data_IF_301539219933
#
_entry.id   IF_301539219933
#
_cell.length_a   1.000
_cell.length_b   1.000
_cell.length_c   1.000
_cell.angle_alpha   90.00
_cell.angle_beta   90.00
_cell.angle_gamma   90.00
#
_symmetry.space_group_name_H-M   'P 1'
#
loop_
_entity.id
_entity.type
_entity.pdbx_description
1 polymer ?
#
# COMPACT_ATOMS: atom_id res chain seq x y z
N UNK A 1 9.71 18.03 12.63
CA UNK A 1 7.81 17.49 11.98
C UNK A 1 7.93 15.92 11.33
N UNK A 2 7.05 15.14 12.26
CA UNK A 2 7.00 13.37 11.69
C UNK A 2 6.28 13.44 10.39
N UNK A 3 6.74 12.71 9.64
CA UNK A 3 6.04 12.19 8.20
C UNK A 3 5.36 10.70 8.03
N UNK A 4 4.47 11.03 7.21
CA UNK A 4 4.12 9.45 6.81
C UNK A 4 4.02 9.64 5.31
N UNK A 5 5.19 8.65 4.26
CA UNK A 5 4.88 8.35 3.53
C UNK A 5 4.02 7.59 2.95
N UNK A 6 3.13 7.91 2.13
CA UNK A 6 1.59 7.31 1.43
C UNK A 6 1.91 7.09 0.25
N UNK A 7 1.85 5.74 -0.32
CA UNK A 7 2.09 5.69 -1.92
C UNK A 7 1.02 4.91 -2.48
N UNK A 8 0.67 5.54 -3.50
CA UNK A 8 -0.49 4.67 -4.50
C UNK A 8 0.60 4.55 -5.77
N UNK A 9 -0.19 3.57 -6.90
CA UNK A 9 0.30 3.61 -8.09
C UNK A 9 -0.62 4.30 -9.33
N UNK A 10 -0.06 4.52 -10.18
CA UNK A 10 -0.74 4.66 -11.44
C UNK A 10 -1.48 3.69 -11.90
N UNK A 11 -2.47 4.12 -12.99
CA UNK A 11 -3.28 3.22 -14.00
C UNK A 11 -2.33 1.74 -14.43
N UNK A 12 -3.02 0.52 -14.59
CA UNK A 12 -1.92 -0.53 -15.01
C UNK A 12 -3.08 -1.51 -15.54
N UNK A 13 -2.58 -2.68 -16.54
CA UNK A 13 -3.26 -3.67 -17.07
C UNK A 13 -4.33 -3.03 -17.97
N UNK A 14 -5.33 -2.91 -17.90
CA UNK A 14 -7.08 -2.87 -18.20
C UNK A 14 -7.12 -1.40 -17.73
N UNK A 15 -6.90 -1.60 -16.48
CA UNK A 15 -7.32 -0.46 -15.59
C UNK A 15 -7.11 0.96 -16.22
N UNK A 16 -8.12 1.89 -16.64
CA UNK A 16 -8.36 3.10 -16.83
C UNK A 16 -7.65 3.85 -16.17
N UNK A 17 -7.86 3.94 -14.71
CA UNK A 17 -7.83 4.72 -13.54
C UNK A 17 -7.05 3.70 -12.12
N UNK A 18 -6.89 4.32 -11.44
CA UNK A 18 -6.23 4.03 -10.12
C UNK A 18 -6.54 4.49 -9.19
N UNK A 19 -7.86 3.96 -7.79
CA UNK A 19 -7.99 4.74 -7.06
C UNK A 19 -7.50 5.27 -5.68
N UNK A 20 -6.63 4.09 -5.67
CA UNK A 20 -4.93 4.54 -5.38
C UNK A 20 -4.17 6.20 -4.85
N UNK A 21 -4.05 6.46 -6.57
CA UNK A 21 -4.16 7.57 -7.17
C UNK A 21 -4.93 8.61 -5.99
N UNK A 22 -6.10 8.62 -6.51
CA UNK A 22 -6.79 9.48 -6.15
C UNK A 22 -7.24 9.61 -4.51
N UNK A 23 -6.68 8.64 -3.75
CA UNK A 23 -6.79 8.98 -2.23
C UNK A 23 -5.36 9.78 -1.77
N UNK A 24 -4.44 9.12 -2.50
CA UNK A 24 -2.36 9.67 -2.31
C UNK A 24 -2.90 11.22 -2.30
N UNK A 25 -3.12 11.66 -3.98
CA UNK A 25 -3.41 13.40 -4.27
C UNK A 25 -4.78 14.12 -2.99
N UNK A 26 -5.34 13.34 -2.68
CA UNK A 26 -6.16 13.86 -1.34
C UNK A 26 -6.21 13.84 -0.26
N UNK A 27 -5.06 13.01 0.07
CA UNK A 27 -4.41 12.41 1.44
C UNK A 27 -3.24 13.73 1.19
N UNK A 28 -2.08 13.84 0.39
CA UNK A 28 -0.88 14.52 -0.06
C UNK A 28 -1.38 15.92 1.19
N UNK A 29 -0.56 16.41 2.00
CA UNK A 29 0.21 17.82 2.62
C UNK A 29 -0.88 17.55 3.66
N UNK A 30 -1.91 16.92 4.23
CA UNK A 30 -2.63 16.51 5.21
C UNK A 30 -1.86 16.21 6.68
N UNK A 31 -2.52 16.87 7.74
CA UNK A 31 -1.77 16.80 9.12
C UNK A 31 -2.55 16.00 10.11
N UNK A 32 -2.10 15.20 10.37
CA UNK A 32 -2.56 14.35 11.04
C UNK A 32 -1.85 13.51 12.57
N UNK A 33 -2.41 14.45 13.79
CA UNK A 33 -1.87 14.13 15.15
C UNK A 33 -0.18 14.15 14.79
N UNK A 34 -0.19 15.48 14.53
CA UNK A 34 1.23 15.33 14.56
C UNK A 34 2.10 15.21 13.32
N UNK A 35 1.35 14.34 12.66
CA UNK A 35 2.01 14.22 11.45
C UNK A 35 1.87 14.66 10.01
N UNK A 36 2.78 15.14 8.85
CA UNK A 36 2.53 15.52 7.50
C UNK A 36 2.26 14.28 6.74
N UNK A 37 1.10 14.17 5.66
CA UNK A 37 1.00 12.67 4.84
C UNK A 37 1.89 13.23 3.34
N UNK A 38 2.80 12.92 3.27
CA UNK A 38 3.58 13.01 2.11
C UNK A 38 3.32 11.86 1.22
N UNK A 39 2.40 12.20 0.29
CA UNK A 39 1.43 11.69 -1.15
C UNK A 39 3.02 11.61 -2.17
N UNK A 40 3.29 9.82 -2.50
CA UNK A 40 4.12 9.84 -3.44
C UNK A 40 3.41 8.44 -4.70
N UNK A 41 2.88 8.72 -5.88
CA UNK A 41 2.70 7.66 -7.22
C UNK A 41 3.68 7.16 -7.39
N UNK A 42 3.94 5.41 -7.54
CA UNK A 42 4.63 4.97 -8.12
C UNK A 42 4.44 4.24 -9.74
N UNK A 43 5.71 3.91 -10.49
CA UNK A 43 5.01 3.61 -11.52
C UNK A 43 4.47 1.98 -11.29
N UNK A 44 3.88 1.45 -12.37
CA UNK A 44 3.67 0.08 -12.25
C UNK A 44 4.92 -0.21 -13.25
N UNK A 45 5.98 -0.52 -12.44
CA UNK A 45 6.97 -1.13 -13.19
C UNK A 45 8.00 -1.62 -12.16
N UNK A 46 8.45 -3.08 -11.92
CA UNK A 46 9.36 -3.75 -11.14
C UNK A 46 10.04 -3.04 -10.69
N UNK A 47 11.39 -2.32 -11.41
CA UNK A 47 12.85 -1.78 -11.26
C UNK A 47 12.40 -0.38 -10.83
N UNK A 48 11.80 0.53 -11.46
CA UNK A 48 11.55 1.79 -11.67
C UNK A 48 10.33 2.20 -9.97
N UNK A 49 9.50 1.54 -9.88
CA UNK A 49 8.95 1.31 -8.68
C UNK A 49 9.70 1.32 -7.31
N UNK A 50 10.81 0.06 -6.89
CA UNK A 50 11.24 -0.09 -5.90
C UNK A 50 12.55 1.07 -5.87
N UNK A 51 13.28 1.73 -6.95
CA UNK A 51 14.24 2.72 -6.89
C UNK A 51 13.13 3.80 -6.42
N UNK A 52 12.06 4.13 -7.23
CA UNK A 52 11.27 5.63 -6.66
C UNK A 52 10.85 5.67 -5.11
N UNK A 53 10.24 4.33 -4.95
CA UNK A 53 10.03 4.19 -3.34
C UNK A 53 11.66 4.20 -2.37
N UNK A 54 12.44 4.16 -2.53
CA UNK A 54 13.94 3.78 -1.85
C UNK A 54 14.39 5.66 -1.96
N UNK A 55 14.26 6.28 -3.26
CA UNK A 55 14.49 7.68 -3.62
C UNK A 55 13.47 8.66 -2.65
N UNK A 56 12.18 8.26 -2.33
CA UNK A 56 11.27 9.28 -1.62
C UNK A 56 11.67 9.20 -0.76
N UNK A 57 11.97 7.74 0.36
CA UNK A 57 12.35 7.32 1.77
C UNK A 57 13.12 8.32 1.72
N UNK A 58 14.22 8.11 0.91
CA UNK A 58 15.49 8.89 1.52
C UNK A 58 15.76 10.53 1.85
N UNK A 59 14.78 11.14 0.72
CA UNK A 59 14.26 12.21 0.69
C UNK A 59 13.62 12.88 2.04
N UNK A 60 12.33 11.96 2.09
CA UNK A 60 11.56 12.52 3.14
C UNK A 60 11.81 11.72 4.44
N UNK A 61 12.09 11.00 4.76
CA UNK A 61 12.88 10.45 6.05
C UNK A 61 11.81 10.29 6.75
N UNK A 62 10.39 9.18 6.16
CA UNK A 62 9.31 9.17 7.22
C UNK A 62 9.53 8.10 8.26
N UNK A 63 8.88 8.29 9.04
CA UNK A 63 8.52 7.67 10.46
C UNK A 63 7.71 6.27 10.20
N UNK A 64 6.56 6.49 9.18
CA UNK A 64 5.59 5.18 8.55
C UNK A 64 5.84 5.10 7.39
N UNK A 65 5.06 4.32 6.63
CA UNK A 65 5.15 3.94 5.12
C UNK A 65 4.29 3.35 5.07
N UNK A 66 2.89 3.79 4.04
CA UNK A 66 1.84 2.82 3.85
C UNK A 66 1.95 3.35 2.65
N UNK A 67 1.90 1.82 1.59
CA UNK A 67 1.84 1.57 0.23
C UNK A 67 0.48 1.11 0.06
N UNK A 68 -0.59 1.76 -0.75
CA UNK A 68 -1.74 1.28 -1.40
C UNK A 68 -1.54 0.49 -2.48
N UNK A 69 -2.54 -0.39 -2.58
CA UNK A 69 -2.66 -1.08 -3.67
C UNK A 69 -3.99 -1.53 -4.20
N UNK A 70 -4.78 -1.42 -5.67
CA UNK A 70 -6.27 -2.14 -6.09
C UNK A 70 -5.89 -3.48 -6.10
N UNK A 71 -7.03 -4.02 -5.65
CA UNK A 71 -7.66 -5.37 -5.51
C UNK A 71 -8.57 -5.68 -6.22
N UNK A 72 -8.54 -5.26 -7.49
CA UNK A 72 -10.42 -5.02 -7.96
C UNK A 72 -11.22 -6.19 -7.45
N UNK A 73 -10.92 -7.38 -7.63
CA UNK A 73 -11.96 -8.61 -7.07
C UNK A 73 -12.09 -8.53 -5.99
N UNK A 74 -11.22 -7.88 -4.92
CA UNK A 74 -12.05 -7.21 -3.88
C UNK A 74 -13.12 -6.53 -2.89
N UNK A 75 -13.47 -6.58 -2.06
CA UNK A 75 -14.80 -6.04 -1.48
C UNK A 75 -14.21 -5.56 -0.15
N UNK A 76 -13.45 -5.34 0.62
CA UNK A 76 -13.15 -5.18 1.83
C UNK A 76 -11.40 -4.48 1.38
N UNK A 77 -11.47 -3.79 2.75
CA UNK A 77 -10.02 -2.88 2.57
C UNK A 77 -9.13 -4.15 3.71
N UNK A 78 -7.85 -4.52 3.27
CA UNK A 78 -7.07 -5.99 3.39
C UNK A 78 -5.96 -5.25 3.77
N UNK A 79 -5.69 -4.62 4.89
CA UNK A 79 -4.30 -4.68 5.63
C UNK A 79 -3.05 -6.05 5.18
N UNK A 80 -2.10 -6.28 4.60
CA UNK A 80 -1.43 -7.20 4.16
C UNK A 80 -0.47 -7.37 5.61
N UNK A 81 -0.56 -8.50 5.98
CA UNK A 81 0.53 -9.09 6.82
C UNK A 81 1.75 -9.32 6.75
N UNK A 82 2.07 -9.96 4.93
CA UNK A 82 3.75 -10.49 4.90
C UNK A 82 4.01 -10.33 3.73
N UNK A 83 5.08 -9.90 3.15
CA UNK A 83 5.57 -10.07 1.88
C UNK A 83 6.52 -10.94 1.63
N UNK A 84 6.90 -11.41 0.58
CA UNK A 84 7.93 -12.64 0.15
C UNK A 84 8.98 -12.07 -0.75
N UNK A 85 9.94 -12.83 -0.60
CA UNK A 85 11.33 -12.37 -1.39
C UNK A 85 10.81 -13.06 -3.34
N UNK A 86 9.66 -12.80 -3.38
CA UNK A 86 9.70 -13.62 -4.95
C UNK A 86 8.80 -12.08 -5.75
N UNK A 87 9.24 -11.95 -6.79
CA UNK A 87 8.34 -11.51 -8.16
C UNK A 87 8.12 -12.26 -9.55
N UNK A 88 6.82 -12.30 -9.44
CA UNK A 88 6.08 -13.20 -10.25
C UNK A 88 4.83 -12.51 -10.79
N UNK A 89 4.19 -13.07 -12.32
CA UNK A 89 2.88 -12.80 -12.38
C UNK A 89 3.03 -12.13 -13.54
N UNK A 90 1.73 -11.29 -14.26
CA UNK A 90 1.69 -10.60 -15.44
C UNK A 90 2.33 -9.16 -15.97
N UNK A 91 3.00 -9.22 -16.80
CA UNK A 91 3.60 -8.49 -17.29
C UNK A 91 3.35 -6.65 -16.77
N UNK A 92 4.30 -5.74 -16.22
CA UNK A 92 3.61 -4.54 -15.91
C UNK A 92 3.90 -3.85 -16.90
N UNK A 93 3.73 -2.11 -17.13
CA UNK A 93 3.55 -1.41 -18.02
C UNK A 93 4.89 -1.15 -18.99
N UNK A 94 5.86 -1.87 -18.80
CA UNK A 94 6.95 -1.82 -19.63
C UNK A 94 7.28 -3.12 -20.36
N UNK A 95 6.03 -4.15 -20.37
CA UNK A 95 5.90 -5.50 -20.94
C UNK A 95 7.16 -6.69 -20.21
N UNK A 96 8.14 -6.25 -19.15
CA UNK A 96 8.38 -6.44 -18.48
C UNK A 96 7.65 -8.16 -17.22
N UNK A 97 7.49 -9.43 -17.82
CA UNK A 97 6.95 -10.21 -16.86
C UNK A 97 7.88 -10.95 -16.26
N UNK A 98 8.08 -10.95 -15.01
CA UNK A 98 9.42 -11.81 -13.71
C UNK A 98 8.33 -12.92 -14.10
N UNK A 99 9.57 -14.52 -13.88
CA UNK A 99 9.13 -15.51 -13.50
C UNK A 99 9.55 -16.38 -12.15
N UNK A 100 9.17 -16.49 -11.19
CA UNK A 100 9.73 -16.59 -9.98
C UNK A 100 11.17 -16.34 -9.75
N UNK A 101 11.47 -14.96 -9.78
CA UNK A 101 12.47 -13.91 -9.34
C UNK A 101 12.81 -13.52 -7.91
N UNK A 102 13.22 -13.67 -7.20
CA UNK A 102 13.42 -12.98 -6.35
C UNK A 102 13.40 -11.86 -6.53
N UNK A 103 13.47 -10.47 -5.11
CA UNK A 103 13.25 -9.69 -5.05
C UNK A 103 14.74 -9.19 -4.89
N UNK A 104 15.39 -9.98 -4.11
CA UNK A 104 17.02 -9.68 -3.50
C UNK A 104 17.50 -11.41 -3.35
N UNK A 105 18.42 -11.13 -4.23
CA UNK A 105 19.44 -12.25 -4.25
C UNK A 105 19.74 -12.42 -2.92
N UNK A 106 19.85 -13.32 -2.21
CA UNK A 106 20.42 -13.71 -0.84
C UNK A 106 19.58 -13.06 0.24
N UNK A 107 18.62 -12.54 0.04
CA UNK A 107 17.62 -11.65 1.29
C UNK A 107 16.65 -12.81 1.75
N UNK A 108 16.01 -12.69 2.86
CA UNK A 108 15.21 -13.21 3.96
C UNK A 108 13.85 -13.24 3.12
N UNK A 109 13.46 -15.02 3.24
CA UNK A 109 12.08 -15.40 2.70
C UNK A 109 11.18 -14.37 2.51
N UNK A 110 10.95 -13.57 3.90
CA UNK A 110 9.62 -13.38 3.96
C UNK A 110 10.27 -12.07 4.84
N UNK A 111 9.10 -10.98 5.33
CA UNK A 111 8.98 -10.01 5.89
C UNK A 111 7.54 -9.66 6.44
N UNK A 112 7.32 -9.81 7.67
CA UNK A 112 6.44 -9.29 8.21
C UNK A 112 5.86 -8.25 8.86
N UNK A 113 4.92 -7.49 8.56
CA UNK A 113 4.75 -5.90 8.73
C UNK A 113 4.63 -5.73 10.17
N UNK A 114 5.31 -4.81 10.35
CA UNK A 114 5.13 -4.00 11.85
C UNK A 114 3.53 -2.51 12.47
N UNK A 115 3.36 -2.80 11.43
CA UNK A 115 2.09 -2.12 11.00
C UNK A 115 0.56 -2.85 12.25
N UNK A 116 -0.04 -2.06 12.63
CA UNK A 116 -0.70 -2.41 13.56
C UNK A 116 -2.06 -2.88 13.20
N UNK A 117 -1.55 -4.09 12.31
CA UNK A 117 -3.26 -4.56 11.25
C UNK A 117 -4.32 -5.24 12.00
N UNK A 118 -4.42 -5.84 12.98
CA UNK A 118 -5.47 -6.15 13.91
C UNK A 118 -6.00 -4.81 14.18
N UNK A 119 -5.38 -3.45 14.89
CA UNK A 119 -6.09 -2.64 15.26
C UNK A 119 -7.16 -1.73 14.14
N UNK A 120 -6.45 -2.27 13.08
CA UNK A 120 -7.17 -1.50 11.80
C UNK A 120 -8.09 -2.03 11.22
N UNK A 121 -7.95 -3.15 11.17
CA UNK A 121 -9.47 -3.97 11.02
C UNK A 121 -10.30 -3.96 11.95
N UNK A 122 -9.97 -4.07 13.79
CA UNK A 122 -11.13 -3.73 14.28
C UNK A 122 -11.42 -2.21 14.13
N UNK A 123 -10.79 -1.56 14.37
CA UNK A 123 -11.39 0.17 13.82
C UNK A 123 -12.61 0.17 12.72
N UNK A 124 -11.75 -0.19 11.67
CA UNK A 124 -12.82 0.00 10.52
C UNK A 124 -14.08 -1.20 10.63
N UNK A 125 -13.62 -2.06 10.66
CA UNK A 125 -15.13 -3.11 11.25
C UNK A 125 -16.24 -1.93 12.27
N UNK A 126 -15.91 -1.48 13.51
CA UNK A 126 -16.72 -0.82 14.48
C UNK A 126 -17.36 0.60 13.50
N UNK A 127 -16.58 1.29 12.84
CA UNK A 127 -16.70 1.89 11.82
C UNK A 127 -17.67 1.86 11.04
N UNK A 128 -17.86 0.60 10.81
CA UNK A 128 -18.84 -0.12 9.47
C UNK A 128 -18.05 -0.46 8.28
N UNK A 129 -16.99 -0.47 7.91
CA UNK A 129 -15.94 -0.47 7.03
C UNK A 129 -16.02 -1.95 6.83
N UNK A 130 -16.62 -2.89 5.66
CA UNK A 130 -15.49 -4.27 5.53
C UNK A 130 -14.07 -4.35 5.65
N UNK A 131 -13.65 -4.94 6.15
CA UNK A 131 -12.35 -5.26 6.20
C UNK A 131 -11.60 -6.60 6.60
N UNK A 132 -10.49 -7.22 6.80
CA UNK A 132 -9.93 -8.06 6.81
C UNK A 132 -8.30 -8.23 6.67
N UNK A 133 -7.46 -8.99 7.55
CA UNK A 133 -6.35 -9.54 7.67
C UNK A 133 -5.96 -10.23 6.26
N UNK A 134 -5.65 -9.60 4.89
CA UNK A 134 -4.57 -10.82 4.11
C UNK A 134 -3.64 -11.29 4.61
N UNK A 135 -3.34 -12.40 3.88
CA UNK A 135 -2.07 -13.03 4.20
C UNK A 135 -0.90 -13.19 3.27
N UNK A 136 -1.15 -12.77 2.09
CA UNK A 136 -0.82 -11.95 1.10
C UNK A 136 -0.76 -11.31 -0.08
N UNK A 137 0.19 -10.61 -0.13
CA UNK A 137 0.16 -9.25 -1.04
C UNK A 137 0.19 -10.01 -2.71
N UNK A 138 0.36 -10.96 -2.80
CA UNK A 138 0.75 -11.94 -4.33
C UNK A 138 2.04 -11.75 -4.29
N UNK A 139 2.42 -11.68 -5.68
CA UNK A 139 3.83 -11.60 -6.11
C UNK A 139 4.39 -10.97 -7.28
N UNK A 140 3.47 -10.12 -7.40
CA UNK A 140 3.37 -9.07 -8.27
C UNK A 140 4.33 -7.73 -7.56
N UNK A 141 4.00 -6.59 -7.97
CA UNK A 141 4.44 -5.11 -7.82
C UNK A 141 4.44 -4.88 -6.53
N UNK A 142 2.87 -5.39 -5.85
CA UNK A 142 2.08 -4.64 -4.60
C UNK A 142 3.18 -5.49 -3.71
N UNK A 143 3.30 -6.91 -3.70
CA UNK A 143 4.61 -7.65 -2.72
C UNK A 143 6.10 -6.88 -2.86
N UNK A 144 6.00 -6.62 -4.22
CA UNK A 144 7.43 -6.22 -4.62
C UNK A 144 7.64 -4.87 -3.63
N UNK A 145 7.27 -3.67 -3.73
CA UNK A 145 6.71 -2.92 -2.77
C UNK A 145 6.73 -2.60 -1.25
N UNK A 146 5.81 -3.77 -1.20
CA UNK A 146 5.95 -3.91 0.41
C UNK A 146 6.81 -4.34 0.78
N UNK A 147 7.49 -5.43 0.56
CA UNK A 147 9.06 -6.35 1.10
C UNK A 147 10.04 -5.41 0.93
N UNK A 148 9.98 -4.14 -0.42
CA UNK A 148 11.12 -3.11 0.07
C UNK A 148 11.13 -1.30 1.09
N UNK A 149 9.74 -1.50 1.28
CA UNK A 149 9.43 -0.80 2.14
C UNK A 149 9.44 -1.32 3.55
N UNK A 150 9.61 -2.92 4.27
CA UNK A 150 9.55 -3.92 5.52
C UNK A 150 11.02 -4.29 5.39
N UNK A 151 12.23 -4.15 4.03
CA UNK A 151 13.81 -4.20 4.37
C UNK A 151 13.78 -3.24 4.90
N UNK A 152 13.42 -1.94 4.86
CA UNK A 152 14.10 -0.49 5.29
C UNK A 152 13.41 -0.04 6.58
N UNK A 153 12.06 -0.80 7.28
CA UNK A 153 11.78 -0.74 8.26
C UNK A 153 12.46 -1.87 9.30
N UNK A 154 13.21 -2.95 8.71
CA UNK A 154 13.98 -4.21 9.39
C UNK A 154 15.28 -3.04 9.77
N UNK A 155 15.72 -2.42 9.14
CA UNK A 155 17.01 -1.79 9.33
C UNK A 155 17.53 -0.39 10.21
N UNK A 156 15.59 0.41 10.08
CA UNK A 156 15.28 1.15 10.73
C UNK A 156 14.06 0.98 12.00
N UNK A 157 14.32 0.96 12.83
CA UNK A 157 13.77 -0.59 14.02
C UNK A 157 12.47 0.99 14.65
N UNK A 158 12.61 2.48 14.39
CA UNK A 158 11.67 3.42 14.37
C UNK A 158 10.89 3.45 13.24
N UNK A 159 11.13 2.95 12.32
CA UNK A 159 9.90 3.15 11.24
C UNK A 159 8.68 2.04 11.29
N UNK A 160 7.77 2.20 10.80
CA UNK A 160 6.77 1.42 10.58
C UNK A 160 6.36 1.40 8.98
N UNK A 161 6.19 0.06 8.91
CA UNK A 161 5.78 0.25 7.21
C UNK A 161 4.94 -0.88 6.11
N UNK A 162 4.02 -1.13 6.02
CA UNK A 162 3.20 -2.03 5.12
C UNK A 162 2.71 -2.00 4.14
N UNK A 163 1.49 -2.08 3.49
CA UNK A 163 0.77 -2.38 2.60
C UNK A 163 -1.31 -2.54 2.73
N UNK A 164 -1.65 -2.10 2.04
CA UNK A 164 -3.12 -1.90 2.41
C UNK A 164 -3.89 -2.33 1.01
N UNK A 165 -4.09 -3.06 0.55
CA UNK A 165 -5.13 -3.22 -0.46
C UNK A 165 -6.67 -2.80 -0.17
N UNK A 166 -7.15 -2.24 -1.50
CA UNK A 166 -8.19 -1.30 -1.22
C UNK A 166 -9.14 -2.14 -2.55
N UNK A 167 -10.44 -2.07 -2.57
CA UNK A 167 -11.32 -2.25 -3.51
C UNK A 167 -11.34 -0.96 -4.33
N UNK A 168 -11.75 -1.60 -5.72
CA UNK A 168 -11.77 -0.53 -6.62
C UNK A 168 -12.70 0.32 -5.91
N UNK A 169 -12.76 1.83 -6.83
CA UNK A 169 -14.06 2.98 -6.75
C UNK A 169 -15.34 2.32 -7.42
N UNK A 170 -16.33 3.33 -7.58
CA UNK A 170 -17.44 3.23 -7.90
C UNK A 170 -17.11 3.27 -9.37
N UNK A 171 -16.58 4.38 -9.93
CA UNK A 171 -16.09 5.19 -11.25
C UNK A 171 -15.12 3.73 -11.94
N UNK A 172 -14.47 3.17 -11.24
CA UNK A 172 -13.89 2.22 -11.95
C UNK A 172 -14.55 0.58 -12.32
N UNK A 173 -15.43 0.47 -11.63
CA UNK A 173 -16.33 -1.06 -11.36
C UNK A 173 -17.19 -0.36 -12.35
N UNK A 174 -17.57 0.40 -12.71
CA UNK A 174 -18.98 1.46 -13.51
C UNK A 174 -17.96 0.55 -14.95
N UNK A 175 -16.74 1.48 -15.36
CA UNK A 175 -16.44 0.63 -16.29
C UNK A 175 -15.61 -0.56 -16.28
N UNK A 176 -15.35 -1.20 -15.71
CA UNK A 176 -15.09 -2.89 -15.80
C UNK A 176 -16.36 -3.77 -15.97
N UNK A 177 -17.82 -3.06 -15.27
CA UNK A 177 -18.52 -3.96 -15.22
C UNK A 177 -18.88 -5.29 -14.76
N UNK A 178 -17.60 -5.75 -13.87
CA UNK A 178 -17.31 -7.17 -13.27
C UNK A 178 -17.11 -7.42 -11.92
N UNK A 179 -16.28 -6.04 -11.16
CA UNK A 179 -16.19 -6.04 -10.42
C UNK A 179 -16.91 -5.22 -9.26
N UNK A 180 -16.21 -5.70 -7.49
CA UNK A 180 -17.43 -4.23 -7.03
C UNK A 180 -16.51 -3.30 -6.78
N UNK A 181 -17.42 -2.18 -6.01
CA UNK A 181 -16.64 -0.89 -5.60
C UNK A 181 -17.01 -0.67 -4.74
N UNK A 182 -16.09 0.82 -4.07
CA UNK A 182 -16.79 1.75 -3.08
C UNK A 182 -17.03 3.14 -3.25
N UNK A 183 -17.31 3.60 -3.13
CA UNK A 183 -17.53 4.92 -2.34
C UNK A 183 -16.32 5.69 -2.16
N UNK A 184 -15.56 6.73 -3.25
CA UNK A 184 -13.82 6.98 -2.98
C UNK A 184 -14.10 7.57 -1.82
N UNK A 185 -14.94 8.36 -1.30
CA UNK A 185 -14.92 9.19 0.08
C UNK A 185 -15.13 7.86 1.26
N UNK A 186 -15.50 6.96 1.21
CA UNK A 186 -15.75 5.70 2.18
C UNK A 186 -14.33 5.33 1.96
N UNK A 187 -13.51 5.11 0.48
CA UNK A 187 -11.89 4.66 0.73
C UNK A 187 -11.06 5.58 1.16
N UNK A 188 -11.17 7.05 1.31
CA UNK A 188 -10.31 7.90 1.91
C UNK A 188 -10.33 7.56 3.78
N UNK A 189 -11.81 7.61 3.85
CA UNK A 189 -11.96 7.45 5.46
C UNK A 189 -11.13 6.61 5.42
N UNK A 190 -11.48 5.27 5.01
CA UNK A 190 -10.81 4.19 5.46
C UNK A 190 -9.47 4.07 6.17
N UNK A 191 -8.57 4.82 4.94
CA UNK A 191 -7.07 4.91 4.70
C UNK A 191 -6.58 5.90 5.98
N UNK A 192 -7.60 6.89 6.01
CA UNK A 192 -7.38 7.57 7.40
C UNK A 192 -7.64 7.19 8.62
N UNK A 193 -8.54 6.43 8.77
CA UNK A 193 -8.30 4.83 10.13
C UNK A 193 -7.39 4.66 10.19
N UNK A 194 -6.79 4.04 8.81
CA UNK A 194 -5.71 3.11 9.18
C UNK A 194 -4.55 3.81 9.92
N UNK A 195 -4.16 5.16 9.24
CA UNK A 195 -3.39 6.41 9.57
C UNK A 195 -3.55 6.33 10.80
N UNK A 196 -4.77 6.65 11.86
CA UNK A 196 -4.68 7.16 12.71
C UNK A 196 -4.47 5.79 14.01
N UNK A 197 -4.63 4.61 13.70
CA UNK A 197 -4.05 3.31 13.98
C UNK A 197 -2.79 3.18 14.27
N UNK A 198 -2.38 3.64 12.95
CA UNK A 198 -0.76 3.81 13.29
C UNK A 198 -0.05 4.54 13.71
N UNK A 199 -0.45 5.59 14.05
CA UNK A 199 0.01 6.91 14.99
C UNK A 199 -0.26 6.71 15.88
N UNK A 200 -1.09 6.13 16.77
CA UNK A 200 -1.72 5.96 18.30
C UNK A 200 -0.58 4.58 18.73
N UNK A 201 -0.03 3.52 17.42
CA UNK A 201 0.59 2.14 17.93
C UNK A 201 2.23 2.93 17.96
N UNK A 202 2.25 3.85 17.22
CA UNK A 202 4.17 4.46 17.41
C UNK A 202 4.09 5.64 18.32
N UNK A 203 2.94 6.03 19.56
CA UNK A 203 2.77 6.98 20.51
C UNK A 203 3.22 6.30 22.24
N UNK A 204 2.58 4.79 21.99
CA UNK A 204 3.01 3.43 22.98
C UNK A 204 4.21 3.22 22.91
#
# INVERSE_FOLDING_TARGET
MMKILLTGFVPFLEYKMNPTMQIVEHLNGEMMDGYEIVGRILSVDFQLSAQQLKQHIAEIKPQIIISLGLAGGRFKITPERIAINVKDGEADNNGYTPADESIYDGGEDAYITNLPIRNMVNRLCKEGYPAEISNTAGTYLCNNIMYEGLVYAKQHKEVRAGFIHIPASFDLAIQHGKIPGWNIEDLITSIKLCIEETIRATSD
#
